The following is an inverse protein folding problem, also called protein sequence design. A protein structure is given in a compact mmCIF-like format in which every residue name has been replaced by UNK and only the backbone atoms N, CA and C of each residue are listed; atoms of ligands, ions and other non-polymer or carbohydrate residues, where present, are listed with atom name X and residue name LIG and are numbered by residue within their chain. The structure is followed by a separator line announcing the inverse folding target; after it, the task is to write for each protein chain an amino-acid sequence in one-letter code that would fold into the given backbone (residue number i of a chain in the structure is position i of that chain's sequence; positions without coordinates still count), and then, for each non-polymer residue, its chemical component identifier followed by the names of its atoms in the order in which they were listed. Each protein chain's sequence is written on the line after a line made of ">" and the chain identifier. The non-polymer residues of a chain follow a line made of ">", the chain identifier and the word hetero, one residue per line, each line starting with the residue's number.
data_IF_670856012271
#
_entry.id   IF_670856012271
#
_cell.length_a   1.000
_cell.length_b   1.000
_cell.length_c   1.000
_cell.angle_alpha   90.00
_cell.angle_beta   90.00
_cell.angle_gamma   90.00
#
_symmetry.space_group_name_H-M   'P 1'
#
loop_
_entity.id
_entity.type
_entity.pdbx_description
1 polymer ?
#
# COMPACT_ATOMS: atom_id res chain seq x y z
N UNK A 1 23.97 -24.44 -0.20
CA UNK A 1 23.57 -23.90 1.01
C UNK A 1 23.12 -25.47 1.28
N UNK A 2 23.91 -26.01 2.29
CA UNK A 2 23.66 -27.58 3.16
C UNK A 2 21.83 -27.16 3.88
N UNK A 3 21.20 -28.55 3.91
CA UNK A 3 20.16 -28.58 4.37
C UNK A 3 20.01 -27.40 5.66
N UNK A 4 21.14 -27.55 6.69
CA UNK A 4 20.70 -26.93 8.21
C UNK A 4 20.68 -25.30 7.55
N UNK A 5 21.47 -24.60 6.47
CA UNK A 5 21.70 -23.11 5.84
C UNK A 5 20.42 -23.16 5.34
N UNK A 6 19.65 -24.01 4.92
CA UNK A 6 17.96 -23.70 4.56
C UNK A 6 16.77 -23.71 5.61
N UNK A 7 17.27 -24.51 6.48
CA UNK A 7 16.16 -24.68 7.87
C UNK A 7 15.98 -23.32 8.47
N UNK A 8 17.33 -22.81 8.35
CA UNK A 8 18.01 -21.74 9.19
C UNK A 8 17.72 -20.39 8.58
N UNK A 9 17.04 -20.31 7.68
CA UNK A 9 17.07 -18.90 6.78
C UNK A 9 14.82 -19.09 6.88
N UNK A 10 14.95 -19.82 6.80
CA UNK A 10 13.47 -20.25 6.93
C UNK A 10 12.59 -20.32 8.32
N UNK A 11 13.60 -20.60 9.58
CA UNK A 11 13.29 -20.43 10.75
C UNK A 11 13.39 -18.79 10.96
N UNK A 12 14.44 -18.09 10.23
CA UNK A 12 14.30 -16.68 10.89
C UNK A 12 13.13 -15.90 9.83
N UNK A 13 12.69 -15.96 8.65
CA UNK A 13 11.42 -15.88 8.24
C UNK A 13 10.25 -15.57 8.91
N UNK A 14 9.99 -17.34 9.42
CA UNK A 14 8.79 -16.86 9.88
C UNK A 14 9.08 -16.57 11.36
N UNK A 15 10.15 -16.21 12.01
CA UNK A 15 10.32 -15.57 13.03
C UNK A 15 9.74 -13.83 12.99
N UNK A 16 10.22 -13.36 11.45
CA UNK A 16 10.30 -11.90 11.17
C UNK A 16 8.80 -11.74 11.08
N UNK A 17 8.09 -12.83 10.27
CA UNK A 17 6.84 -12.36 9.96
C UNK A 17 5.67 -12.75 11.03
N UNK A 18 5.97 -13.48 11.83
CA UNK A 18 5.64 -12.95 13.47
C UNK A 18 5.73 -11.54 14.13
N UNK A 19 6.93 -11.34 13.90
CA UNK A 19 7.42 -9.80 14.74
C UNK A 19 6.40 -8.66 14.22
N UNK A 20 6.76 -8.64 12.47
CA UNK A 20 6.03 -7.75 11.66
C UNK A 20 4.40 -8.03 12.03
N UNK A 21 3.83 -9.17 12.09
CA UNK A 21 2.34 -9.54 12.38
C UNK A 21 2.12 -8.57 13.63
N UNK A 22 2.85 -9.02 14.50
CA UNK A 22 2.69 -8.41 16.22
C UNK A 22 2.57 -6.75 16.11
N UNK A 23 3.67 -6.73 15.83
CA UNK A 23 4.04 -4.99 15.59
C UNK A 23 3.10 -4.14 14.72
N UNK A 24 2.33 -4.68 13.34
CA UNK A 24 0.96 -4.64 12.38
C UNK A 24 0.19 -4.43 13.56
N UNK A 25 -0.35 -5.36 14.58
CA UNK A 25 -1.38 -5.23 15.05
C UNK A 25 -1.41 -4.48 16.67
N UNK A 26 -0.48 -4.38 17.16
CA UNK A 26 -0.18 -3.66 18.04
C UNK A 26 -0.30 -1.97 17.65
N UNK A 27 0.48 -1.74 17.06
CA UNK A 27 0.92 -0.38 16.56
C UNK A 27 -0.12 -0.27 15.07
N UNK A 28 -1.51 -0.62 14.69
CA UNK A 28 -1.97 -0.60 13.62
C UNK A 28 -2.53 0.74 13.60
N UNK A 29 -2.72 1.39 14.52
CA UNK A 29 -3.03 2.87 14.05
C UNK A 29 -2.31 3.96 14.18
N UNK A 30 -1.03 3.82 15.10
CA UNK A 30 0.18 4.51 15.40
C UNK A 30 0.68 4.52 13.83
N UNK A 31 0.92 3.65 13.61
CA UNK A 31 2.22 3.17 12.03
C UNK A 31 1.42 2.94 10.81
N UNK A 32 -0.01 2.68 10.98
CA UNK A 32 -0.64 3.16 9.74
C UNK A 32 -0.90 4.65 9.71
N UNK A 33 -1.23 5.48 10.93
CA UNK A 33 -1.53 6.56 10.27
C UNK A 33 -0.23 7.50 9.97
N UNK A 34 1.24 7.19 10.73
CA UNK A 34 2.07 7.91 10.67
C UNK A 34 3.08 7.89 9.33
N UNK A 35 3.19 6.40 8.93
CA UNK A 35 4.02 5.84 8.01
C UNK A 35 3.32 5.93 6.63
N UNK A 36 1.89 5.70 6.66
CA UNK A 36 0.73 5.83 5.44
C UNK A 36 0.95 7.50 5.20
N UNK A 37 0.76 8.43 5.55
CA UNK A 37 0.57 9.50 5.52
C UNK A 37 1.83 9.98 4.55
N UNK A 38 2.77 10.22 5.48
CA UNK A 38 4.68 10.76 4.88
C UNK A 38 4.58 9.62 4.11
N UNK A 39 5.29 8.19 3.81
CA UNK A 39 4.94 7.69 2.69
C UNK A 39 4.25 8.06 1.04
N UNK A 40 3.23 8.42 1.52
CA UNK A 40 1.80 8.82 0.57
C UNK A 40 2.13 9.68 0.20
N UNK A 41 2.01 10.76 0.71
CA UNK A 41 2.83 12.57 0.73
C UNK A 41 3.97 12.61 -0.28
N UNK A 42 5.00 11.62 -0.03
CA UNK A 42 6.29 11.93 -0.31
C UNK A 42 5.61 11.42 -1.82
N UNK A 43 5.29 10.02 -2.27
CA UNK A 43 5.14 9.23 -3.55
C UNK A 43 4.03 10.36 -3.93
N UNK A 44 3.40 11.03 -3.41
CA UNK A 44 2.58 12.47 -4.47
C UNK A 44 3.38 13.53 -5.03
N UNK A 45 4.00 13.46 -4.13
CA UNK A 45 5.13 14.59 -4.25
C UNK A 45 5.89 14.27 -5.40
N UNK A 46 6.50 13.65 -6.01
CA UNK A 46 6.98 12.30 -7.17
C UNK A 46 6.27 12.52 -8.43
N UNK A 47 4.94 11.71 -7.97
CA UNK A 47 4.12 11.46 -9.16
C UNK A 47 3.65 12.91 -9.49
N UNK A 48 3.46 14.21 -8.77
CA UNK A 48 3.32 15.77 -9.41
C UNK A 48 4.43 16.15 -10.09
N UNK A 49 5.93 16.38 -9.63
CA UNK A 49 6.80 16.98 -10.19
C UNK A 49 6.79 16.31 -11.88
N UNK A 50 6.14 14.97 -11.68
CA UNK A 50 6.47 13.67 -12.91
C UNK A 50 4.67 14.12 -14.19
N UNK A 51 3.92 14.20 -13.68
CA UNK A 51 2.97 14.77 -13.83
C UNK A 51 2.92 16.33 -14.46
N UNK A 52 3.51 17.12 -14.15
CA UNK A 52 4.44 18.28 -14.56
C UNK A 52 5.53 18.46 -15.73
N UNK A 53 5.87 17.44 -15.71
CA UNK A 53 7.01 17.02 -17.13
C UNK A 53 6.85 16.68 -17.86
N UNK A 54 5.47 15.64 -18.06
CA UNK A 54 5.21 14.35 -18.73
C UNK A 54 4.27 14.46 -19.09
N UNK A 55 3.35 14.95 -18.52
CA UNK A 55 1.36 14.75 -17.90
C UNK A 55 1.03 13.52 -17.62
N UNK A 56 -0.26 13.61 -17.67
CA UNK A 56 -0.97 12.00 -17.14
C UNK A 56 -1.24 10.78 -17.83
N UNK A 57 0.05 11.11 -19.17
CA UNK A 57 -0.15 9.84 -19.69
C UNK A 57 1.73 8.81 -19.50
N UNK A 58 2.21 9.67 -18.53
CA UNK A 58 3.86 9.08 -18.35
C UNK A 58 3.27 7.39 -18.17
N UNK A 59 3.97 6.41 -18.13
CA UNK A 59 3.99 5.16 -18.29
C UNK A 59 5.02 5.00 -17.07
N UNK A 60 5.20 5.88 -16.33
CA UNK A 60 6.06 5.88 -14.90
C UNK A 60 5.23 5.13 -14.01
N UNK A 61 6.25 4.36 -12.76
CA UNK A 61 5.45 3.63 -11.91
C UNK A 61 4.65 4.17 -10.82
N UNK A 62 5.42 5.41 -10.05
CA UNK A 62 4.32 6.86 -9.49
C UNK A 62 3.41 6.72 -10.59
N UNK A 63 2.94 7.76 -11.22
CA UNK A 63 1.78 7.97 -12.25
C UNK A 63 1.03 6.91 -12.25
N UNK A 64 1.48 6.06 -12.61
CA UNK A 64 0.29 4.64 -12.40
C UNK A 64 0.06 4.37 -11.55
N UNK A 65 0.71 4.18 -10.05
CA UNK A 65 0.42 3.72 -9.23
C UNK A 65 -0.94 4.54 -8.53
N UNK A 66 -0.91 6.09 -8.92
CA UNK A 66 -1.47 6.84 -8.20
C UNK A 66 -3.14 6.69 -9.14
N UNK A 67 -2.47 6.69 -10.45
CA UNK A 67 -3.76 6.36 -11.31
C UNK A 67 -4.92 5.64 -11.01
N UNK A 68 -3.97 4.65 -10.99
CA UNK A 68 -4.84 3.14 -10.43
C UNK A 68 -5.04 3.10 -9.03
N UNK A 69 -4.90 3.89 -8.11
CA UNK A 69 -5.06 3.50 -6.67
C UNK A 69 -6.39 4.32 -6.23
N UNK A 70 -6.27 5.70 -6.69
CA UNK A 70 -7.26 6.75 -7.34
C UNK A 70 -8.52 6.12 -8.11
N UNK A 71 -8.88 5.11 -8.62
CA UNK A 71 -9.30 4.64 -9.53
C UNK A 71 -10.12 3.20 -8.59
N UNK A 72 -9.57 2.69 -7.88
CA UNK A 72 -10.00 1.24 -7.83
C UNK A 72 -10.64 1.58 -6.28
N UNK A 73 -9.78 2.81 -5.33
CA UNK A 73 -10.21 2.83 -4.24
C UNK A 73 -11.13 4.29 -4.45
N UNK A 74 -11.29 5.01 -5.27
CA UNK A 74 -12.60 5.87 -5.19
C UNK A 74 -11.97 7.23 -4.07
N UNK A 75 -10.86 7.61 -4.46
CA UNK A 75 -10.16 8.66 -3.57
C UNK A 75 -9.37 9.63 -4.69
N UNK A 76 -8.93 10.85 -3.98
CA UNK A 76 -8.50 11.50 -4.72
C UNK A 76 -7.29 12.48 -3.64
N UNK A 77 -6.17 11.99 -3.96
CA UNK A 77 -4.93 13.29 -2.90
C UNK A 77 -4.25 11.79 -1.69
N UNK A 78 -3.36 12.44 -0.94
CA UNK A 78 -3.11 11.91 0.39
C UNK A 78 -4.28 11.88 1.19
N UNK A 79 -4.80 13.14 1.44
CA UNK A 79 -5.76 13.65 2.40
C UNK A 79 -6.88 14.17 1.18
N UNK A 80 -7.14 14.76 0.09
CA UNK A 80 -8.32 15.15 -0.91
C UNK A 80 -7.26 15.87 -1.97
N UNK A 81 -8.15 16.15 -2.69
CA UNK A 81 -7.66 16.94 -4.17
C UNK A 81 -6.92 17.84 -3.59
N UNK A 82 -6.99 18.95 -2.92
CA UNK A 82 -6.05 20.03 -2.80
C UNK A 82 -4.37 19.74 -2.77
N UNK A 83 -4.22 18.03 -2.04
CA UNK A 83 -2.83 18.09 -2.56
C UNK A 83 -2.55 17.96 -3.82
N UNK A 84 -3.19 18.02 -4.72
CA UNK A 84 -2.71 17.96 -6.01
C UNK A 84 -2.34 19.04 -6.64
N UNK A 85 -3.93 19.96 -6.42
CA UNK A 85 -3.89 21.45 -6.75
C UNK A 85 -4.88 22.35 -5.85
N UNK A 86 -3.89 23.25 -5.10
CA UNK A 86 -5.31 23.79 -4.48
C UNK A 86 -6.54 24.47 -4.88
N UNK A 87 -6.60 24.57 -6.24
CA UNK A 87 -7.56 25.99 -6.79
C UNK A 87 -8.63 24.93 -7.24
N UNK A 88 -8.60 23.50 -7.30
CA UNK A 88 -9.69 22.62 -7.49
C UNK A 88 -10.31 22.91 -8.83
N UNK A 89 -9.14 22.90 -9.53
CA UNK A 89 -10.14 23.43 -11.00
C UNK A 89 -10.83 22.34 -11.96
N UNK A 90 -11.56 22.34 -12.45
CA UNK A 90 -12.19 21.15 -12.85
C UNK A 90 -11.29 20.09 -14.21
N UNK A 91 -10.82 21.35 -15.01
CA UNK A 91 -9.29 20.20 -15.95
C UNK A 91 -8.51 19.37 -15.00
N UNK A 92 -7.88 19.99 -13.71
CA UNK A 92 -6.63 19.21 -12.77
C UNK A 92 -7.48 17.87 -12.27
N UNK A 93 -8.57 18.09 -12.33
CA UNK A 93 -9.42 16.70 -11.97
C UNK A 93 -9.30 15.52 -12.90
N UNK A 94 -9.62 16.19 -14.13
CA UNK A 94 -9.94 14.67 -15.02
C UNK A 94 -8.13 14.56 -15.09
N UNK A 95 -7.21 16.02 -15.00
CA UNK A 95 -6.04 15.47 -15.54
C UNK A 95 -5.41 14.47 -14.58
N UNK A 96 -5.88 14.38 -13.34
CA UNK A 96 -5.28 13.48 -12.01
C UNK A 96 -6.22 12.25 -11.71
N UNK A 97 -7.27 11.55 -12.62
CA UNK A 97 -8.07 11.02 -12.52
C UNK A 97 -8.93 11.32 -11.36
N UNK A 98 -8.95 12.25 -10.32
CA UNK A 98 -10.22 12.37 -9.16
C UNK A 98 -11.68 12.62 -9.99
N UNK A 99 -12.37 11.68 -10.32
CA UNK A 99 -13.38 11.99 -10.73
C UNK A 99 -14.43 11.77 -9.72
N UNK A 100 -15.26 12.78 -9.51
CA UNK A 100 -16.88 12.95 -8.89
C UNK A 100 -17.06 11.47 -8.63
N UNK A 101 -17.86 11.22 -7.30
CA UNK A 101 -18.39 12.52 -6.68
C UNK A 101 -17.21 12.40 -5.48
N UNK A 102 -16.00 11.56 -5.38
CA UNK A 102 -15.33 11.23 -4.06
C UNK A 102 -13.91 11.57 -4.30
N UNK A 103 -13.60 12.67 -4.65
CA UNK A 103 -12.91 13.93 -5.09
C UNK A 103 -12.31 14.55 -3.47
N UNK A 104 -12.93 14.40 -2.31
CA UNK A 104 -12.68 15.14 -0.80
C UNK A 104 -12.24 13.48 -0.20
N UNK A 105 -12.23 12.69 -0.55
CA UNK A 105 -11.93 11.66 0.03
C UNK A 105 -10.65 11.30 -0.06
N UNK A 106 -9.65 11.65 0.93
CA UNK A 106 -8.35 11.00 1.22
C UNK A 106 -8.37 9.79 0.76
N UNK A 107 -7.33 9.21 -0.07
CA UNK A 107 -6.50 7.97 -0.34
C UNK A 107 -5.81 6.63 0.97
N UNK A 108 -5.72 8.10 2.21
CA UNK A 108 -4.95 7.64 3.40
C UNK A 108 -6.17 6.42 3.78
N UNK A 109 -7.54 7.25 3.85
CA UNK A 109 -8.27 6.92 4.69
C UNK A 109 -9.24 5.57 4.07
N UNK A 110 -8.85 5.79 2.69
CA UNK A 110 -9.18 4.68 1.57
C UNK A 110 -8.60 3.43 2.04
N UNK A 111 -7.37 3.48 1.79
CA UNK A 111 -6.20 2.46 2.11
C UNK A 111 -6.58 1.92 3.17
N UNK A 112 -6.34 2.74 4.01
CA UNK A 112 -7.20 1.71 5.53
C UNK A 112 -8.29 1.45 5.93
N UNK A 113 -9.29 1.85 5.52
CA UNK A 113 -10.73 0.98 5.41
C UNK A 113 -10.29 -0.13 4.35
N UNK A 114 -10.11 -0.13 3.19
CA UNK A 114 -9.56 -1.36 2.71
C UNK A 114 -8.86 -2.53 3.42
N UNK A 115 -7.77 -2.02 3.86
CA UNK A 115 -6.99 -3.44 4.92
C UNK A 115 -7.50 -3.83 5.88
N UNK A 116 -8.66 -2.63 6.36
CA UNK A 116 -9.41 -3.03 7.68
C UNK A 116 -10.40 -4.12 7.26
N UNK A 117 -11.17 -3.71 6.38
CA UNK A 117 -12.27 -4.92 5.64
C UNK A 117 -11.82 -6.12 4.85
N UNK A 118 -10.35 -5.60 4.49
CA UNK A 118 -9.63 -7.18 4.37
C UNK A 118 -9.33 -7.86 5.14
N UNK A 119 -8.72 -7.06 5.95
CA UNK A 119 -8.02 -8.21 6.87
C UNK A 119 -8.05 -9.60 7.53
N UNK A 120 -9.29 -9.93 6.86
CA UNK A 120 -9.41 -11.80 7.47
C UNK A 120 -8.81 -12.30 6.43
N UNK A 121 -8.41 -11.73 5.30
CA UNK A 121 -8.14 -12.47 3.96
C UNK A 121 -6.48 -12.24 4.06
N UNK A 122 -6.21 -11.39 3.76
CA UNK A 122 -4.96 -10.92 4.50
C UNK A 122 -4.31 -12.01 5.60
N UNK A 123 -5.03 -11.93 6.52
CA UNK A 123 -4.87 -13.23 7.83
C UNK A 123 -4.44 -14.02 6.93
N UNK A 124 -5.66 -14.76 6.57
CA UNK A 124 -6.07 -16.11 5.94
C UNK A 124 -4.39 -16.58 5.18
N UNK A 125 -4.31 -15.31 4.26
CA UNK A 125 -3.14 -15.47 2.85
C UNK A 125 -1.93 -15.99 3.69
N UNK A 126 -1.49 -14.97 4.71
CA UNK A 126 -0.33 -14.99 5.45
C UNK A 126 -0.24 -16.29 6.36
N UNK A 127 -1.25 -17.11 6.83
CA UNK A 127 -1.35 -17.92 7.50
C UNK A 127 -1.11 -19.48 6.44
N UNK A 128 -1.69 -19.49 5.31
CA UNK A 128 -1.41 -20.46 4.53
C UNK A 128 0.36 -20.35 4.18
N UNK A 129 0.95 -19.20 3.83
CA UNK A 129 2.80 -18.75 4.04
C UNK A 129 3.25 -19.63 5.19
N UNK A 130 2.94 -18.96 5.88
CA UNK A 130 3.97 -19.70 7.38
C UNK A 130 3.39 -21.38 7.13
N UNK A 131 2.53 -21.69 6.56
CA UNK A 131 2.21 -23.36 6.74
C UNK A 131 3.04 -23.72 5.97
N UNK A 132 2.77 -23.12 4.27
CA UNK A 132 3.58 -23.80 3.51
C UNK A 132 5.24 -23.63 3.78
N UNK A 133 5.97 -22.36 4.59
CA UNK A 133 6.94 -22.43 5.22
C UNK A 133 7.49 -23.47 6.15
N UNK A 134 6.39 -23.97 7.49
CA UNK A 134 6.86 -24.91 8.38
C UNK A 134 6.24 -26.36 7.55
N UNK A 135 5.82 -26.72 6.39
CA UNK A 135 5.68 -28.32 6.63
C UNK A 135 6.99 -28.30 5.18
N UNK A 136 7.32 -27.06 4.75
CA UNK A 136 8.79 -27.42 3.67
C UNK A 136 9.77 -27.74 4.86
N UNK A 137 9.64 -27.63 6.28
CA UNK A 137 10.81 -28.09 7.29
C UNK A 137 10.72 -29.54 7.63
N UNK A 138 8.89 -29.59 7.00
CA UNK A 138 9.42 -31.75 7.64
C UNK A 138 9.71 -32.56 6.30
N UNK A 139 10.66 -33.10 5.94
CA UNK A 139 10.94 -34.63 5.03
C UNK A 139 10.07 -35.46 5.90
N UNK A 140 8.95 -35.45 4.62
CA UNK A 140 7.93 -37.15 4.78
C UNK A 140 9.09 -37.97 4.60
N UNK A 141 9.93 -38.31 5.79
CA UNK A 141 10.85 -39.45 6.09
C UNK A 141 9.94 -40.91 7.46
#
# INVERSE_FOLDING_TARGET
>A
MDLQGYCAVIALMVLVQLVVGLLAFTYSDEINQLASDIQLTDSLNLAKQRYDSTGPTSTDDQTQFWLHTQKSLNCCGVRNVSDWNPLNEPSVLKKYNCILPNYNTGCDKSIRSRMSSDAQFLGAAAMGVVLIEVNLNIPIV
#
